data_IF_305417036047
#
_entry.id   IF_305417036047
#
_cell.length_a   1.000
_cell.length_b   1.000
_cell.length_c   1.000
_cell.angle_alpha   90.00
_cell.angle_beta   90.00
_cell.angle_gamma   90.00
#
_symmetry.space_group_name_H-M   'P 1'
#
loop_
_entity.id
_entity.type
_entity.pdbx_description
1 polymer ?
#
# COMPACT_ATOMS: atom_id res chain seq x y z
N UNK A 1 -15.61 -37.19 15.33
CA UNK A 1 -15.50 -36.41 14.60
C UNK A 1 -15.34 -34.51 14.54
N UNK A 2 -14.19 -34.30 15.02
CA UNK A 2 -13.90 -32.92 16.47
C UNK A 2 -13.91 -31.77 15.08
N UNK A 3 -15.01 -31.00 15.14
CA UNK A 3 -14.77 -29.76 14.20
C UNK A 3 -13.60 -29.12 14.36
N UNK A 4 -12.88 -28.94 13.54
CA UNK A 4 -11.61 -27.88 13.31
C UNK A 4 -12.06 -26.37 14.31
N UNK A 5 -11.66 -26.20 14.92
CA UNK A 5 -11.89 -25.15 15.75
C UNK A 5 -11.35 -24.03 14.89
N UNK A 6 -11.49 -23.49 13.43
CA UNK A 6 -11.11 -22.23 12.73
C UNK A 6 -10.44 -21.28 14.04
N UNK A 7 -9.30 -21.60 14.70
CA UNK A 7 -8.48 -20.48 15.37
C UNK A 7 -8.32 -19.33 14.62
N UNK A 8 -9.11 -18.26 14.72
CA UNK A 8 -8.51 -16.57 14.54
C UNK A 8 -7.44 -17.01 14.87
N UNK A 9 -6.38 -16.16 13.62
CA UNK A 9 -4.56 -16.27 13.91
C UNK A 9 -4.84 -15.26 15.08
N UNK A 10 -4.12 -15.86 16.03
CA UNK A 10 -3.71 -14.36 17.21
C UNK A 10 -3.16 -13.46 16.66
N UNK A 11 -3.74 -11.77 16.85
CA UNK A 11 -3.15 -10.60 16.37
C UNK A 11 -1.77 -10.62 16.76
N UNK A 12 -0.74 -9.64 15.62
CA UNK A 12 0.14 -9.83 15.89
C UNK A 12 0.68 -8.42 15.31
N UNK A 13 1.58 -7.47 16.43
CA UNK A 13 2.07 -6.40 15.68
C UNK A 13 3.84 -6.50 15.98
N UNK A 14 4.12 -5.52 15.01
CA UNK A 14 5.57 -5.19 15.02
C UNK A 14 5.62 -3.54 15.54
N UNK A 15 4.73 -2.65 15.21
CA UNK A 15 4.48 -1.20 16.61
C UNK A 15 4.47 -2.41 17.69
N UNK A 16 5.29 -1.22 18.85
CA UNK A 16 5.56 -2.08 20.13
C UNK A 16 4.61 -1.86 21.13
N UNK A 17 3.90 -0.25 20.60
CA UNK A 17 2.90 0.45 21.94
C UNK A 17 1.82 -0.35 21.49
N UNK A 18 1.51 -1.36 20.68
CA UNK A 18 -0.08 -1.69 20.27
C UNK A 18 0.24 -3.80 20.17
N UNK A 19 -0.60 -4.26 21.00
CA UNK A 19 -1.07 -5.48 21.88
C UNK A 19 -2.20 -6.35 21.11
N UNK A 20 -3.44 -5.34 20.82
CA UNK A 20 -4.57 -6.01 20.63
C UNK A 20 -5.34 -5.01 19.40
N UNK A 21 -6.47 -5.17 19.17
CA UNK A 21 -7.04 -4.82 18.52
C UNK A 21 -8.05 -3.28 18.89
N UNK A 22 -7.96 -3.49 20.15
CA UNK A 22 -8.56 -2.45 20.81
C UNK A 22 -7.92 -0.99 20.67
N UNK A 23 -6.28 -1.30 21.16
CA UNK A 23 -5.25 -0.60 21.02
C UNK A 23 -5.36 0.41 19.54
N UNK A 24 -5.96 -0.49 19.08
CA UNK A 24 -5.75 0.08 17.03
C UNK A 24 -7.03 0.93 17.59
N UNK A 25 -7.68 0.70 17.69
CA UNK A 25 -8.79 1.05 17.77
C UNK A 25 -8.99 2.92 18.53
N UNK A 26 -8.16 2.72 19.66
CA UNK A 26 -7.82 3.98 19.74
C UNK A 26 -6.95 4.84 19.44
N UNK A 27 -6.34 4.48 19.03
CA UNK A 27 -5.42 5.28 17.95
C UNK A 27 -5.90 6.04 16.76
N UNK A 28 -6.80 5.53 15.73
CA UNK A 28 -7.67 5.51 14.89
C UNK A 28 -8.51 4.88 14.20
N UNK A 29 -9.84 5.09 15.74
CA UNK A 29 -10.87 4.68 15.45
C UNK A 29 -12.29 6.07 14.85
N UNK A 30 -11.82 7.17 14.84
CA UNK A 30 -12.21 8.39 14.45
C UNK A 30 -11.94 7.92 12.69
N UNK A 31 -10.37 8.04 12.09
CA UNK A 31 -10.69 7.25 10.71
C UNK A 31 -11.58 6.38 9.96
N UNK A 32 -11.77 4.82 10.98
CA UNK A 32 -12.67 4.02 11.08
C UNK A 32 -13.94 4.14 10.73
N UNK A 33 -14.36 5.06 11.70
CA UNK A 33 -16.08 5.81 11.58
C UNK A 33 -16.23 6.48 10.46
N UNK A 34 -15.82 7.08 9.60
CA UNK A 34 -16.12 7.63 8.14
C UNK A 34 -15.62 6.59 7.09
N UNK A 35 -14.95 5.52 7.11
CA UNK A 35 -13.97 4.71 6.57
C UNK A 35 -14.94 4.82 5.24
N UNK A 36 -16.35 4.74 5.08
CA UNK A 36 -17.23 4.43 3.90
C UNK A 36 -17.05 5.93 2.97
N UNK A 37 -16.80 6.83 3.36
CA UNK A 37 -15.94 8.09 2.26
C UNK A 37 -15.14 7.54 1.82
N UNK A 38 -13.70 7.38 2.36
CA UNK A 38 -12.84 7.48 1.62
C UNK A 38 -12.97 6.08 0.00
N UNK A 39 -11.76 6.87 -0.62
CA UNK A 39 -12.00 6.16 -2.07
C UNK A 39 -11.36 4.69 -2.05
N UNK A 40 -11.71 3.43 -2.70
CA UNK A 40 -11.31 2.60 -2.21
C UNK A 40 -10.13 2.10 -3.76
N UNK A 41 -9.14 1.26 -3.56
CA UNK A 41 -8.25 1.47 -4.55
C UNK A 41 -7.62 -0.20 -4.59
N UNK A 42 -7.33 -0.92 -5.57
CA UNK A 42 -6.33 -1.70 -5.61
C UNK A 42 -5.15 -1.42 -6.61
N UNK A 43 -4.29 -2.72 -7.00
CA UNK A 43 -3.41 -2.62 -8.28
C UNK A 43 -3.91 -2.68 -8.99
N UNK A 44 -3.41 -2.06 -10.42
CA UNK A 44 -4.25 -2.53 -11.50
C UNK A 44 -3.72 -3.35 -12.18
N UNK A 45 -2.69 -4.44 -11.21
CA UNK A 45 -2.58 -5.88 -12.00
C UNK A 45 -3.45 -6.95 -11.05
N UNK A 46 -4.24 -6.79 -10.15
CA UNK A 46 -5.39 -7.18 -9.18
C UNK A 46 -6.63 -6.86 -9.52
N UNK A 47 -6.75 -5.41 -10.55
CA UNK A 47 -8.29 -5.38 -10.76
C UNK A 47 -9.12 -5.95 -11.04
N UNK A 48 -8.76 -7.04 -11.98
CA UNK A 48 -9.34 -8.16 -12.39
C UNK A 48 -10.04 -9.03 -11.23
N UNK A 49 -9.28 -9.29 -10.11
CA UNK A 49 -9.30 -10.27 -9.05
C UNK A 49 -10.13 -10.04 -8.38
N UNK A 50 -10.53 -8.52 -8.51
CA UNK A 50 -12.00 -8.16 -7.66
C UNK A 50 -13.27 -7.25 -8.18
N UNK A 51 -14.47 -7.88 -7.38
CA UNK A 51 -15.35 -7.24 -8.10
C UNK A 51 -15.22 -5.78 -7.92
N UNK A 52 -15.44 -5.39 -8.53
CA UNK A 52 -15.83 -3.37 -8.65
C UNK A 52 -16.91 -3.06 -7.23
N UNK A 53 -18.08 -3.51 -7.09
CA UNK A 53 -19.29 -3.46 -6.23
C UNK A 53 -18.34 -3.85 -4.77
N UNK A 54 -17.82 -4.91 -4.86
CA UNK A 54 -17.21 -5.35 -3.90
C UNK A 54 -16.06 -4.48 -3.43
N UNK A 55 -15.11 -4.23 -3.94
CA UNK A 55 -13.77 -3.34 -3.78
C UNK A 55 -14.84 -1.91 -2.90
N UNK A 56 -15.89 -1.38 -3.84
CA UNK A 56 -16.60 -0.28 -3.55
C UNK A 56 -16.86 -0.41 -1.90
N UNK A 57 -17.34 -1.58 -2.00
CA UNK A 57 -18.22 -1.73 -0.39
C UNK A 57 -17.25 -2.34 0.40
N UNK A 58 -15.93 -2.53 0.69
CA UNK A 58 -14.53 -2.90 1.58
C UNK A 58 -14.96 -2.28 2.56
N UNK A 59 -14.83 -3.01 3.76
CA UNK A 59 -15.03 -2.12 5.35
C UNK A 59 -13.73 -2.96 5.82
N UNK A 60 -12.89 -1.96 6.52
CA UNK A 60 -11.81 -2.75 7.12
C UNK A 60 -13.03 -2.86 8.86
N UNK A 61 -12.51 -4.32 9.41
CA UNK A 61 -13.55 -4.71 10.07
C UNK A 61 -11.99 -4.88 11.18
N UNK A 62 -11.28 -4.65 12.64
CA UNK A 62 -10.48 -4.00 13.36
C UNK A 62 -10.14 -6.13 13.80
N UNK A 63 -11.25 -6.89 14.14
CA UNK A 63 -11.20 -8.10 14.67
C UNK A 63 -11.16 -9.16 13.28
N UNK A 64 -10.74 -8.70 12.09
CA UNK A 64 -10.68 -9.57 11.17
C UNK A 64 -8.86 -9.69 10.79
N UNK A 65 -8.56 -8.47 11.62
CA UNK A 65 -6.90 -8.04 11.63
C UNK A 65 -5.98 -9.17 12.12
N UNK A 66 -4.70 -9.96 11.68
CA UNK A 66 -4.07 -10.32 12.00
C UNK A 66 -2.61 -10.14 12.42
N UNK A 67 -2.16 -8.87 11.24
CA UNK A 67 -1.20 -8.84 11.82
C UNK A 67 -1.29 -6.64 11.36
N UNK A 68 -0.58 -6.63 12.60
CA UNK A 68 -0.22 -4.99 12.12
C UNK A 68 1.23 -4.98 12.05
N UNK A 69 1.70 -3.88 10.96
CA UNK A 69 2.80 -3.05 10.41
C UNK A 69 3.18 -1.76 11.00
N UNK A 70 1.99 -0.71 10.28
CA UNK A 70 2.78 0.77 11.39
C UNK A 70 1.15 1.07 11.67
N UNK A 71 1.36 2.13 12.47
CA UNK A 71 0.38 2.92 12.59
C UNK A 71 0.82 4.47 13.23
N UNK A 72 0.02 5.21 12.55
CA UNK A 72 0.62 6.66 12.92
C UNK A 72 -1.28 7.44 13.06
N UNK A 73 -0.93 7.92 14.26
CA UNK A 73 -2.12 8.96 14.41
C UNK A 73 -1.09 10.55 15.30
N UNK A 74 -1.74 11.12 14.88
CA UNK A 74 -1.21 12.83 15.82
C UNK A 74 -1.62 13.05 16.98
N UNK A 75 -0.81 12.97 17.40
CA UNK A 75 -1.08 14.16 18.74
C UNK A 75 -1.50 15.50 18.61
N UNK A 76 -1.98 16.10 19.76
CA UNK A 76 -2.83 17.42 19.59
C UNK A 76 -1.75 18.51 19.68
N UNK A 77 -0.80 18.75 18.52
CA UNK A 77 -0.59 19.87 18.45
C UNK A 77 -0.40 19.93 17.00
N UNK A 78 -1.16 21.08 16.28
CA UNK A 78 -0.99 21.39 14.79
C UNK A 78 -1.02 20.80 13.61
N UNK A 79 -2.45 21.57 12.39
CA UNK A 79 -2.48 21.78 11.34
C UNK A 79 -2.20 20.40 10.34
N UNK A 80 -1.92 19.08 10.92
CA UNK A 80 -1.86 17.88 9.92
C UNK A 80 -2.04 16.48 10.29
N UNK A 81 -3.19 16.49 10.79
CA UNK A 81 -3.96 15.51 11.03
C UNK A 81 -3.99 14.39 10.46
N UNK A 82 -3.17 13.32 10.17
CA UNK A 82 -3.23 12.53 9.69
C UNK A 82 -2.89 11.12 10.27
N UNK A 83 -3.85 10.38 9.96
CA UNK A 83 -4.24 9.00 10.20
C UNK A 83 -3.42 7.64 9.14
N UNK A 84 -2.77 7.09 9.27
CA UNK A 84 -2.21 6.21 8.84
C UNK A 84 -2.14 4.95 9.22
N UNK A 85 -2.54 3.47 8.62
CA UNK A 85 -2.41 2.06 9.14
C UNK A 85 -2.03 1.47 7.73
N UNK A 86 -1.09 0.45 8.27
CA UNK A 86 -0.42 -0.76 7.30
C UNK A 86 -0.93 -2.01 7.98
N UNK A 87 -1.83 -2.77 7.57
CA UNK A 87 -1.84 -3.87 8.13
C UNK A 87 -2.38 -5.22 7.07
N UNK A 88 -2.69 -6.49 8.03
CA UNK A 88 -3.11 -7.35 7.28
C UNK A 88 -4.66 -8.18 7.79
N UNK A 89 -5.33 -8.30 7.40
CA UNK A 89 -6.45 -8.76 7.68
C UNK A 89 -6.72 -9.86 6.92
N UNK A 90 -7.97 -11.05 7.37
CA UNK A 90 -8.76 -11.95 7.01
C UNK A 90 -9.77 -11.04 6.06
N UNK A 91 -10.20 -11.44 4.91
CA UNK A 91 -11.19 -11.32 3.87
C UNK A 91 -11.89 -12.32 2.73
N UNK A 92 -12.95 -12.88 3.01
CA UNK A 92 -13.81 -13.54 2.59
C UNK A 92 -13.42 -15.49 2.36
N UNK A 93 -12.13 -15.65 3.59
CA UNK A 93 -11.01 -16.63 3.76
C UNK A 93 -9.97 -16.63 3.09
N UNK A 94 -9.62 -14.97 2.41
CA UNK A 94 -8.22 -14.72 1.98
C UNK A 94 -7.27 -14.26 3.13
N UNK A 95 -6.49 -13.85 2.71
CA UNK A 95 -5.37 -12.48 3.82
C UNK A 95 -5.26 -11.60 2.20
N UNK A 96 -5.72 -10.65 2.66
CA UNK A 96 -5.35 -8.98 2.64
C UNK A 96 -4.65 -8.08 3.18
N UNK A 97 -3.88 -7.17 2.49
CA UNK A 97 -3.17 -6.35 2.95
C UNK A 97 -3.69 -4.81 2.50
N UNK A 98 -4.01 -3.99 3.78
CA UNK A 98 -4.41 -2.49 3.76
C UNK A 98 -3.63 -1.89 3.86
N UNK A 99 -3.88 -0.23 3.19
CA UNK A 99 -3.38 0.62 3.53
C UNK A 99 -4.31 1.80 3.70
N UNK A 100 -4.72 2.26 4.79
CA UNK A 100 -5.33 3.23 4.85
C UNK A 100 -4.98 4.53 5.16
N UNK A 101 -4.93 5.52 4.48
CA UNK A 101 -4.39 7.14 4.44
C UNK A 101 -5.50 7.90 4.88
N UNK A 102 -6.02 8.87 5.68
CA UNK A 102 -7.23 10.20 6.04
C UNK A 102 -6.52 10.94 6.43
N UNK A 103 -7.03 11.78 6.02
CA UNK A 103 -6.60 13.51 6.07
C UNK A 103 -7.06 14.31 7.34
N UNK A 104 -7.22 16.17 7.23
CA UNK A 104 -7.81 16.61 8.24
C UNK A 104 -9.44 16.80 7.74
N UNK A 105 -9.47 16.74 6.71
CA UNK A 105 -10.73 16.33 6.30
C UNK A 105 -12.07 15.72 6.35
N UNK A 106 -11.87 14.89 7.67
CA UNK A 106 -12.63 14.07 8.32
C UNK A 106 -12.92 14.50 9.76
N UNK A 107 -12.27 15.22 10.13
CA UNK A 107 -12.51 15.87 11.83
C UNK A 107 -13.42 17.34 11.77
N UNK A 108 -14.55 17.30 12.36
CA UNK A 108 -15.76 18.66 12.67
C UNK A 108 -16.36 18.54 11.96
N UNK A 109 -17.23 19.95 12.29
CA UNK A 109 -19.04 19.88 12.14
C UNK A 109 -19.28 19.34 10.30
N UNK A 110 -18.24 19.83 9.42
CA UNK A 110 -18.42 19.74 7.89
C UNK A 110 -17.48 18.57 7.40
N UNK A 111 -17.43 17.61 7.55
CA UNK A 111 -16.75 16.39 7.47
C UNK A 111 -17.09 16.22 6.29
N UNK A 112 -16.02 16.33 5.29
CA UNK A 112 -16.06 15.99 3.70
C UNK A 112 -15.81 15.10 3.00
N UNK A 113 -15.17 14.00 4.37
CA UNK A 113 -14.51 12.77 4.13
C UNK A 113 -13.20 12.62 3.02
N UNK A 114 -11.62 12.93 3.11
CA UNK A 114 -10.95 12.41 2.21
C UNK A 114 -9.84 11.27 2.82
N UNK A 115 -9.82 10.28 1.99
CA UNK A 115 -8.95 9.20 2.46
C UNK A 115 -8.89 8.54 1.32
N UNK A 116 -8.06 7.63 1.72
CA UNK A 116 -7.79 6.27 0.52
C UNK A 116 -7.64 5.17 1.23
N UNK A 117 -8.27 3.42 1.19
CA UNK A 117 -8.24 2.68 1.60
C UNK A 117 -7.72 2.03 0.35
N UNK A 118 -6.19 1.55 0.19
CA UNK A 118 -5.58 0.63 -0.30
C UNK A 118 -5.53 -0.65 -0.56
N UNK A 119 -6.09 -1.78 -1.04
CA UNK A 119 -6.21 -3.26 -0.98
C UNK A 119 -5.74 -3.87 -1.68
N UNK A 120 -4.88 -5.29 -1.57
CA UNK A 120 -4.13 -5.99 -2.37
C UNK A 120 -3.81 -7.36 -1.87
N UNK A 121 -3.81 -8.31 -2.15
CA UNK A 121 -3.88 -9.77 -2.21
C UNK A 121 -2.26 -10.16 -2.14
N UNK A 122 -1.52 -9.46 -2.56
CA UNK A 122 -0.23 -9.57 -2.96
C UNK A 122 1.03 -8.63 -2.12
N UNK A 123 1.53 -9.49 -1.39
CA UNK A 123 2.52 -8.81 -0.26
C UNK A 123 3.35 -7.98 -0.84
N UNK A 124 3.90 -8.76 -2.08
CA UNK A 124 4.52 -8.01 -2.74
C UNK A 124 4.63 -6.54 -3.55
N UNK A 125 3.15 -6.45 -3.60
CA UNK A 125 2.46 -5.01 -4.04
C UNK A 125 2.56 -4.51 -2.70
N UNK A 126 1.95 -4.95 -1.71
CA UNK A 126 1.82 -3.76 -0.03
C UNK A 126 3.47 -3.40 -0.36
N UNK A 127 4.47 -4.47 0.15
CA UNK A 127 5.47 -3.67 0.49
C UNK A 127 6.12 -2.76 -0.25
N UNK A 128 5.90 -2.77 -1.73
CA UNK A 128 6.42 -1.95 -2.88
C UNK A 128 5.42 -0.53 -2.73
N UNK A 129 4.23 -0.81 -2.45
CA UNK A 129 3.29 0.62 -2.42
C UNK A 129 3.23 1.57 -0.79
N UNK A 130 4.51 0.87 -0.12
CA UNK A 130 4.61 1.66 1.31
C UNK A 130 5.73 2.43 0.88
N UNK A 131 5.70 3.34 0.33
CA UNK A 131 7.24 3.92 -0.13
C UNK A 131 7.65 5.65 0.28
N UNK A 132 7.84 4.76 1.95
CA UNK A 132 7.86 6.08 2.84
C UNK A 132 9.09 5.47 3.59
N UNK A 133 10.11 6.25 3.94
CA UNK A 133 10.96 5.76 4.93
C UNK A 133 10.16 5.40 6.56
N UNK A 134 9.25 6.50 6.81
CA UNK A 134 8.90 6.56 8.00
C UNK A 134 7.78 5.07 8.27
N UNK A 135 7.74 4.52 7.29
CA UNK A 135 6.80 2.99 7.37
C UNK A 135 8.30 2.14 7.78
N UNK A 136 9.40 1.75 7.81
CA UNK A 136 10.46 0.94 8.60
C UNK A 136 10.13 -0.46 7.20
N UNK A 137 10.20 0.06 6.18
CA UNK A 137 10.00 -1.08 4.78
C UNK A 137 10.69 -2.28 5.51
N UNK A 138 11.93 -2.24 6.05
CA UNK A 138 12.65 -3.52 6.36
C UNK A 138 12.20 -4.37 7.75
N UNK A 139 11.55 -3.42 8.02
CA UNK A 139 10.96 -4.55 9.41
C UNK A 139 9.63 -4.73 8.76
N UNK A 140 9.30 -4.54 7.79
CA UNK A 140 8.06 -5.41 7.35
C UNK A 140 8.16 -5.91 6.46
N UNK A 141 9.25 -6.21 5.83
CA UNK A 141 9.92 -7.05 5.16
C UNK A 141 10.27 -8.27 6.07
N UNK A 142 11.08 -8.35 6.48
CA UNK A 142 11.55 -8.96 8.21
C UNK A 142 10.10 -9.46 8.53
N UNK A 143 9.24 -9.31 9.02
CA UNK A 143 8.02 -9.79 9.24
C UNK A 143 7.08 -10.51 8.51
N UNK A 144 7.11 -10.04 6.56
CA UNK A 144 6.52 -10.34 6.08
C UNK A 144 7.18 -12.25 5.68
N UNK A 145 7.87 -11.69 5.29
CA UNK A 145 8.98 -13.18 5.60
C UNK A 145 9.19 -14.17 6.37
N UNK A 146 8.87 -13.98 8.14
CA UNK A 146 8.53 -14.68 9.18
C UNK A 146 7.39 -15.55 9.16
N UNK A 147 6.22 -14.53 8.73
CA UNK A 147 4.68 -15.07 8.48
C UNK A 147 4.83 -15.98 7.06
N UNK A 148 5.80 -16.18 6.33
CA UNK A 148 6.22 -17.05 4.90
C UNK A 148 5.73 -16.79 3.63
N UNK A 149 5.45 -15.27 3.83
CA UNK A 149 5.61 -14.91 2.56
C UNK A 149 6.82 -14.68 1.58
N UNK A 150 6.92 -15.18 0.60
CA UNK A 150 7.61 -14.48 -0.98
C UNK A 150 7.75 -13.34 -1.51
N UNK A 151 8.40 -11.87 -0.79
CA UNK A 151 8.29 -11.07 -0.90
C UNK A 151 9.97 -10.85 -1.58
N UNK A 152 10.20 -9.55 -2.32
CA UNK A 152 11.44 -9.10 -2.71
C UNK A 152 11.99 -7.81 -1.65
N UNK A 153 13.22 -7.97 -1.24
CA UNK A 153 14.00 -7.74 -0.14
C UNK A 153 13.99 -5.85 -0.73
N UNK A 154 13.61 -5.15 0.06
CA UNK A 154 13.70 -3.86 -0.05
C UNK A 154 14.82 -2.67 -0.49
N UNK A 155 15.16 -2.17 -1.36
CA UNK A 155 16.73 -1.82 -1.76
C UNK A 155 16.72 -0.59 -1.07
N UNK A 156 18.39 -0.10 -1.11
CA UNK A 156 18.44 1.36 -0.38
C UNK A 156 17.61 2.75 -0.97
N UNK A 157 16.82 2.00 -1.99
CA UNK A 157 15.92 3.36 -2.88
C UNK A 157 14.69 3.20 -1.97
N UNK A 158 14.20 2.43 -1.84
CA UNK A 158 13.08 1.95 -0.68
C UNK A 158 13.11 2.74 0.42
N UNK A 159 14.25 2.68 0.87
CA UNK A 159 14.08 3.41 1.89
C UNK A 159 14.84 4.51 2.04
N UNK A 160 14.76 4.98 0.99
CA UNK A 160 15.48 6.74 0.76
C UNK A 160 13.61 7.84 0.97
N UNK A 161 14.00 9.00 1.37
CA UNK A 161 12.66 9.80 1.14
C UNK A 161 12.78 10.43 -0.10
N UNK A 162 11.31 10.29 -0.56
CA UNK A 162 11.00 10.53 -1.64
C UNK A 162 11.20 11.72 -2.46
N UNK A 163 12.10 12.99 -1.93
CA UNK A 163 12.63 13.92 -2.35
C UNK A 163 14.23 13.59 -2.99
N UNK A 164 14.36 12.32 -2.55
CA UNK A 164 15.88 12.16 -2.65
C UNK A 164 16.02 11.38 -4.36
N UNK A 165 14.51 10.80 -4.98
CA UNK A 165 14.49 9.78 -6.09
C UNK A 165 15.01 10.58 -7.33
N UNK A 166 15.38 11.64 -7.29
CA UNK A 166 15.71 12.27 -8.25
C UNK A 166 16.45 11.47 -9.28
N UNK A 167 16.98 10.88 -9.55
CA UNK A 167 17.71 9.84 -10.42
C UNK A 167 17.06 8.33 -10.67
N UNK A 168 15.80 8.18 -10.21
CA UNK A 168 15.09 6.36 -10.34
C UNK A 168 14.55 6.63 -11.61
N UNK A 169 14.27 5.34 -12.27
CA UNK A 169 13.26 5.51 -13.69
C UNK A 169 12.01 5.57 -12.83
N UNK A 170 11.40 6.61 -13.47
CA UNK A 170 10.05 6.98 -13.29
C UNK A 170 9.21 6.12 -13.29
N UNK A 171 9.31 4.84 -14.25
CA UNK A 171 8.23 4.03 -14.07
C UNK A 171 8.37 2.90 -13.09
N UNK A 172 9.15 2.94 -11.87
CA UNK A 172 8.61 2.93 -10.49
C UNK A 172 7.82 3.32 -9.93
N UNK A 173 7.33 4.82 -10.34
CA UNK A 173 6.54 5.93 -10.00
C UNK A 173 5.60 5.90 -10.69
N UNK A 174 4.71 5.11 -11.91
CA UNK A 174 4.08 5.26 -12.57
C UNK A 174 2.87 5.14 -11.47
N UNK A 175 1.90 6.28 -11.17
CA UNK A 175 1.17 6.22 -10.27
C UNK A 175 -0.32 5.02 -10.55
N UNK A 176 -0.97 4.25 -9.77
CA UNK A 176 -1.83 3.45 -10.00
C UNK A 176 -2.64 4.16 -11.58
N UNK A 177 -3.26 5.26 -11.47
CA UNK A 177 -3.90 6.00 -12.85
C UNK A 177 -3.24 6.31 -13.80
N UNK A 178 -2.04 5.95 -13.45
CA UNK A 178 -1.29 6.65 -14.96
C UNK A 178 -0.48 5.15 -15.82
N UNK A 179 -0.54 3.86 -14.70
CA UNK A 179 -0.57 2.33 -15.19
C UNK A 179 -1.61 1.86 -15.79
N UNK A 180 -2.99 2.30 -14.88
CA UNK A 180 -4.29 2.01 -15.50
C UNK A 180 -5.04 2.46 -17.00
N UNK A 181 -4.35 4.27 -17.09
CA UNK A 181 -4.22 4.70 -18.06
C UNK A 181 -3.72 4.38 -19.61
N UNK A 182 -2.90 3.56 -19.06
CA UNK A 182 -1.83 3.21 -20.36
C UNK A 182 -1.54 1.90 -20.62
N UNK A 183 -2.64 1.04 -19.80
CA UNK A 183 -2.68 -0.41 -20.18
C UNK A 183 -2.36 -1.33 -20.87
N UNK A 184 -2.77 -0.32 -22.06
CA UNK A 184 -2.69 -0.90 -23.84
C UNK A 184 -1.26 -0.98 -24.11
N UNK A 185 -0.81 0.40 -23.65
CA UNK A 185 0.47 0.12 -24.07
C UNK A 185 1.66 -0.63 -23.77
N UNK A 186 1.35 -0.70 -22.03
CA UNK A 186 2.48 -1.62 -21.22
C UNK A 186 1.99 -3.01 -21.84
N UNK A 187 0.73 -3.36 -22.39
CA UNK A 187 0.50 -4.75 -22.51
C UNK A 187 1.63 -5.79 -23.21
N UNK A 188 2.81 -4.64 -24.27
CA UNK A 188 3.07 -5.32 -24.91
C UNK A 188 4.82 -6.13 -24.52
N UNK A 189 4.95 -5.61 -23.48
CA UNK A 189 6.15 -5.95 -22.75
C UNK A 189 6.34 -7.14 -22.28
N UNK A 190 7.21 -8.53 -22.98
CA UNK A 190 5.75 -9.71 -23.21
C UNK A 190 6.43 -10.77 -22.23
N UNK A 191 7.58 -11.02 -20.85
CA UNK A 191 8.08 -12.22 -20.44
C UNK A 191 8.71 -12.12 -19.47
N UNK A 192 9.20 -11.24 -19.01
CA UNK A 192 9.59 -11.19 -17.57
C UNK A 192 9.55 -9.42 -17.35
N UNK A 193 8.81 -9.41 -15.67
CA UNK A 193 8.90 -8.01 -14.93
C UNK A 193 9.94 -8.13 -14.10
N UNK A 194 10.73 -9.31 -13.88
CA UNK A 194 12.19 -9.17 -13.23
C UNK A 194 13.30 -9.00 -14.77
N UNK A 195 13.96 -8.30 -14.86
CA UNK A 195 15.47 -7.97 -15.48
C UNK A 195 15.30 -7.56 -16.78
N UNK A 196 13.94 -6.80 -17.42
CA UNK A 196 13.54 -6.42 -18.84
C UNK A 196 13.19 -5.20 -18.65
N UNK A 197 13.17 -4.04 -17.31
CA UNK A 197 13.11 -2.87 -16.75
C UNK A 197 14.58 -2.28 -17.08
N UNK A 198 15.11 -3.39 -17.17
CA UNK A 198 17.20 -2.55 -17.80
C UNK A 198 17.28 -2.10 -19.44
N UNK A 199 15.86 -3.05 -20.07
CA UNK A 199 16.24 -2.32 -21.72
C UNK A 199 15.63 -1.05 -21.91
N UNK A 200 14.55 -0.95 -21.03
CA UNK A 200 13.44 0.09 -21.25
C UNK A 200 14.36 1.54 -21.31
N UNK A 201 15.13 1.48 -19.66
CA UNK A 201 15.78 2.62 -19.20
C UNK A 201 16.56 2.92 -21.02
N UNK A 202 17.57 2.04 -21.46
CA UNK A 202 18.50 3.06 -22.23
C UNK A 202 17.54 2.95 -23.71
N UNK A 203 16.11 2.87 -24.44
CA UNK A 203 15.41 3.22 -24.72
C UNK A 203 15.75 4.71 -24.57
N UNK A 204 14.97 4.81 -23.17
CA UNK A 204 14.35 6.41 -22.86
C UNK A 204 15.84 7.58 -23.03
N UNK A 205 17.42 6.95 -22.80
CA UNK A 205 18.49 7.47 -22.68
C UNK A 205 18.47 7.41 -24.25
N UNK A 206 18.58 6.58 -25.06
CA UNK A 206 18.55 7.00 -26.80
C UNK A 206 17.81 7.78 -27.28
N UNK A 207 16.61 7.97 -27.13
CA UNK A 207 15.49 8.92 -27.53
C UNK A 207 15.49 10.06 -27.09
N UNK A 208 16.46 10.70 -26.00
CA UNK A 208 17.06 11.70 -25.57
C UNK A 208 18.29 12.21 -25.99
N UNK A 209 19.30 11.06 -26.02
CA UNK A 209 20.72 11.95 -26.69
C UNK A 209 20.17 11.78 -28.24
N UNK A 210 19.42 11.40 -29.59
CA UNK A 210 18.83 11.77 -30.54
C UNK A 210 18.37 13.19 -30.81
N UNK A 211 17.53 13.65 -29.30
CA UNK A 211 16.78 15.17 -29.34
C UNK A 211 17.76 15.89 -29.09
N UNK A 212 18.80 15.90 -28.75
CA UNK A 212 20.00 16.67 -28.57
C UNK A 212 20.65 17.05 -29.23
N UNK A 213 20.98 15.91 -30.73
CA UNK A 213 21.92 15.95 -31.71
C UNK A 213 21.17 16.77 -32.59
N UNK A 214 19.81 17.09 -32.83
CA UNK A 214 19.32 17.98 -33.66
C UNK A 214 18.93 19.90 -33.04
N UNK A 215 19.76 20.20 -31.66
CA UNK A 215 19.54 21.11 -31.95
C UNK A 215 21.21 22.13 -31.60
N UNK A 216 21.82 21.29 -32.48
CA UNK A 216 22.88 22.43 -33.62
C UNK A 216 22.35 23.33 -34.89
#
# INVERSE_FOLDING_TARGET
>A
MSGSAITHPAFRSIVSTVHNAEDVEEQIGEALIYQHMFEKRTSPWEMQNWDYEELQQFVLKLKRVDRLYYINHFDDTVSSRTFEILLRMTYKKEKIFVHLSAGCGFTGFDSQGDGEIYITKSANIFLKSIVEASHDPLSIYNSLVEDGYKVEEPTQFDSAPQRLWNNAPMLKFLTHQSVHDNREDLSHYPEVLPTLLSDSVTDFIQVQETRYHHNC
#
